data_IF_938124286345
#
_entry.id   IF_938124286345
#
_cell.length_a   1.000
_cell.length_b   1.000
_cell.length_c   1.000
_cell.angle_alpha   90.00
_cell.angle_beta   90.00
_cell.angle_gamma   90.00
#
_symmetry.space_group_name_H-M   'P 1'
#
loop_
_entity.id
_entity.type
_entity.pdbx_description
1 polymer ?
#
# COMPACT_ATOMS: atom_id res chain seq x y z
N UNK A 1 -11.63 11.08 18.99
CA UNK A 1 -10.74 11.04 18.24
C UNK A 1 -10.98 9.68 17.44
N UNK A 2 -10.90 9.81 16.14
CA UNK A 2 -10.55 8.16 15.13
C UNK A 2 -9.25 7.49 16.03
N UNK A 3 -9.67 6.54 16.80
CA UNK A 3 -8.02 5.31 17.13
C UNK A 3 -8.46 4.02 16.43
N UNK A 4 -6.89 4.35 16.18
CA UNK A 4 -6.58 3.01 15.23
C UNK A 4 -5.27 1.87 15.19
N UNK A 5 -5.34 1.00 14.82
CA UNK A 5 -4.13 0.04 15.29
C UNK A 5 -3.38 -0.58 13.72
N UNK A 6 -2.18 -0.74 13.73
CA UNK A 6 -1.63 -1.60 12.22
C UNK A 6 -1.84 -3.35 12.88
N UNK A 7 -2.27 -3.63 11.93
CA UNK A 7 -1.57 -5.28 12.15
C UNK A 7 -1.22 -5.90 10.97
N UNK A 8 0.34 -6.49 11.47
CA UNK A 8 0.73 -7.47 10.56
C UNK A 8 0.03 -8.68 9.77
N UNK A 9 -0.61 -8.79 8.69
CA UNK A 9 -1.25 -9.19 8.23
C UNK A 9 -1.71 -9.06 6.15
N UNK A 10 -1.70 -10.41 5.82
CA UNK A 10 -2.07 -10.43 4.46
C UNK A 10 -3.83 -10.01 4.37
N UNK A 11 -4.14 -9.02 3.69
CA UNK A 11 -5.66 -9.39 3.59
C UNK A 11 -6.07 -10.18 3.36
N UNK A 12 -7.28 -10.79 3.50
CA UNK A 12 -8.40 -12.40 2.50
C UNK A 12 -8.79 -11.36 1.05
N UNK A 13 -8.71 -12.13 0.22
CA UNK A 13 -9.82 -11.84 -1.15
C UNK A 13 -10.33 -10.63 -0.99
N UNK A 14 -11.47 -11.41 -0.47
CA UNK A 14 -12.67 -10.45 -0.09
C UNK A 14 -12.33 -8.76 0.52
N UNK A 15 -11.65 -9.02 1.81
CA UNK A 15 -10.97 -7.80 2.38
C UNK A 15 -10.11 -7.15 1.22
N UNK A 16 -9.11 -7.60 0.57
CA UNK A 16 -8.45 -6.96 -0.09
C UNK A 16 -9.65 -6.12 -1.08
N UNK A 17 -10.69 -7.11 -2.12
CA UNK A 17 -11.79 -6.09 -2.52
C UNK A 17 -12.50 -5.11 -2.11
N UNK A 18 -12.84 -5.28 -0.97
CA UNK A 18 -13.66 -4.29 -0.06
C UNK A 18 -12.75 -3.10 -0.34
N UNK A 19 -11.64 -3.60 0.39
CA UNK A 19 -10.82 -2.13 0.81
C UNK A 19 -10.52 -1.12 -0.30
N UNK A 20 -10.42 -1.84 -1.91
CA UNK A 20 -9.93 -1.16 -2.99
C UNK A 20 -11.41 -0.56 -3.37
N UNK A 21 -12.57 -1.08 -3.53
CA UNK A 21 -13.27 -0.87 -3.67
C UNK A 21 -13.83 0.99 -2.88
N UNK A 22 -13.94 0.64 -1.55
CA UNK A 22 -14.40 1.70 -0.31
C UNK A 22 -13.15 3.25 -0.64
N UNK A 23 -12.22 2.37 -1.05
CA UNK A 23 -10.63 3.55 -1.44
C UNK A 23 -10.88 3.87 -2.85
N UNK A 24 -12.22 4.00 -3.11
CA UNK A 24 -11.95 4.50 -5.09
C UNK A 24 -11.04 4.14 -5.79
N UNK A 25 -10.16 3.19 -5.52
CA UNK A 25 -9.10 2.63 -6.34
C UNK A 25 -9.82 1.47 -7.48
N UNK A 26 -9.65 1.41 -9.07
CA UNK A 26 -9.70 0.52 -9.70
C UNK A 26 -10.01 -0.93 -9.32
N UNK A 27 -10.43 -1.46 -9.74
CA UNK A 27 -11.10 -2.62 -9.00
C UNK A 27 -9.49 -4.13 -9.77
N UNK A 28 -9.94 -5.20 -9.21
CA UNK A 28 -9.18 -6.24 -9.66
C UNK A 28 -10.11 -7.28 -9.49
N UNK A 29 -9.41 -8.57 -10.31
CA UNK A 29 -10.83 -9.63 -10.05
C UNK A 29 -10.47 -10.44 -9.06
N UNK A 30 -11.40 -11.17 -8.15
CA UNK A 30 -11.07 -11.98 -7.29
C UNK A 30 -10.10 -13.17 -7.16
N UNK A 31 -10.32 -13.65 -8.35
CA UNK A 31 -9.17 -14.62 -9.20
C UNK A 31 -7.50 -14.64 -8.63
N UNK A 32 -7.34 -13.02 -9.36
CA UNK A 32 -6.16 -12.27 -9.39
C UNK A 32 -5.98 -11.98 -8.18
N UNK A 33 -7.16 -11.52 -7.36
CA UNK A 33 -6.65 -11.59 -5.60
C UNK A 33 -5.88 -12.70 -5.04
N UNK A 34 -7.07 -13.64 -4.82
CA UNK A 34 -6.68 -15.08 -4.57
C UNK A 34 -5.04 -15.36 -4.87
N UNK A 35 -4.85 -15.19 -6.42
CA UNK A 35 -3.41 -15.75 -6.85
C UNK A 35 -2.39 -14.77 -6.34
N UNK A 36 -2.62 -13.41 -6.39
CA UNK A 36 -1.77 -12.49 -6.02
C UNK A 36 -1.40 -12.34 -4.54
N UNK A 37 -1.97 -12.31 -3.35
CA UNK A 37 -1.58 -11.89 -2.39
C UNK A 37 -1.01 -13.13 -1.50
N UNK A 38 -0.71 -12.78 -0.91
CA UNK A 38 0.60 -13.68 0.11
C UNK A 38 1.65 -14.37 0.03
N UNK A 39 2.06 -13.32 -1.52
CA UNK A 39 3.42 -12.94 -2.64
C UNK A 39 4.20 -12.05 -2.09
N UNK A 40 3.57 -11.19 -1.35
CA UNK A 40 4.23 -9.84 -1.42
C UNK A 40 5.52 -10.14 0.36
N UNK A 41 6.48 -8.96 -0.45
CA UNK A 41 7.59 -9.01 1.33
C UNK A 41 6.58 -8.37 2.48
N UNK A 42 5.54 -7.89 2.51
CA UNK A 42 5.01 -7.39 3.78
C UNK A 42 4.17 -6.49 3.44
N UNK A 43 2.83 -7.23 4.33
CA UNK A 43 1.80 -6.72 4.43
C UNK A 43 0.91 -5.81 5.52
N UNK A 44 0.42 -5.19 5.35
CA UNK A 44 0.07 -4.64 7.28
C UNK A 44 -1.58 -3.84 6.86
N UNK A 45 -2.52 -4.25 7.84
CA UNK A 45 -4.15 -4.00 7.64
C UNK A 45 -4.24 -2.73 8.46
N UNK A 46 -5.00 -1.63 8.46
CA UNK A 46 -5.26 -0.80 9.65
C UNK A 46 -6.79 -1.23 10.21
N UNK A 47 -6.82 -0.85 11.42
CA UNK A 47 -8.24 -1.44 11.93
C UNK A 47 -8.47 -0.22 12.79
N UNK A 48 -9.93 0.31 12.73
CA UNK A 48 -10.48 1.10 13.43
C UNK A 48 -10.59 0.19 15.05
N UNK A 49 -10.27 0.77 15.86
CA UNK A 49 -10.53 0.40 17.45
C UNK A 49 -12.03 0.66 17.43
N UNK A 50 -13.11 1.40 17.62
CA UNK A 50 -14.14 1.27 18.00
C UNK A 50 -14.97 0.25 17.68
N UNK A 51 -14.80 -0.11 16.47
CA UNK A 51 -15.75 -0.97 16.02
C UNK A 51 -14.86 -2.35 15.44
N UNK A 52 -13.46 -2.58 15.61
CA UNK A 52 -12.30 -3.90 15.05
C UNK A 52 -12.84 -3.68 13.63
N UNK A 53 -13.60 -2.64 12.68
CA UNK A 53 -13.29 -3.37 11.31
C UNK A 53 -12.02 -3.13 10.38
N UNK A 54 -11.51 -3.37 9.81
CA UNK A 54 -10.64 -3.14 8.74
C UNK A 54 -10.66 -2.33 7.79
N UNK A 55 -9.95 -0.87 7.46
CA UNK A 55 -10.56 0.34 7.14
C UNK A 55 -9.49 0.72 6.28
N UNK A 56 -8.53 -0.41 5.73
CA UNK A 56 -6.95 -0.14 4.98
C UNK A 56 -6.13 -0.99 5.18
N UNK A 57 -5.41 -1.00 3.99
CA UNK A 57 -4.20 -1.71 4.30
C UNK A 57 -3.24 -0.76 3.54
N UNK A 58 -1.70 -1.59 3.47
CA UNK A 58 -0.85 -1.28 2.12
C UNK A 58 0.36 -2.45 2.32
N UNK A 59 0.50 -2.91 0.89
CA UNK A 59 1.47 -3.65 0.62
C UNK A 59 2.88 -3.31 0.35
N UNK A 60 3.94 -4.28 0.11
CA UNK A 60 5.29 -4.01 0.09
C UNK A 60 5.42 -5.45 -0.94
N UNK A 61 6.09 -5.01 -2.25
CA UNK A 61 6.10 -6.54 -2.94
C UNK A 61 7.93 -5.48 -3.77
N UNK A 62 8.80 -6.93 -4.06
CA UNK A 62 10.02 -6.46 -4.63
C UNK A 62 10.42 -7.80 -4.65
N UNK A 63 12.20 -7.57 -4.28
CA UNK A 63 12.96 -8.77 -5.01
C UNK A 63 13.70 -9.04 -3.45
N UNK A 64 13.26 -8.13 -2.36
CA UNK A 64 14.16 -7.83 -0.94
C UNK A 64 15.11 -7.89 -1.18
N UNK A 65 16.34 -7.01 -2.00
CA UNK A 65 17.53 -6.43 -1.99
C UNK A 65 17.31 -5.21 -2.90
N UNK A 66 17.26 -5.24 -4.45
CA UNK A 66 17.37 -4.23 -5.04
C UNK A 66 16.15 -3.19 -5.60
N UNK A 67 15.53 -3.68 -5.39
CA UNK A 67 13.98 -3.11 -5.97
C UNK A 67 12.49 -3.41 -5.20
N UNK A 68 12.09 -2.05 -4.28
CA UNK A 68 10.69 -2.48 -3.51
C UNK A 68 9.50 -1.55 -4.19
N UNK A 69 8.52 -2.46 -4.14
CA UNK A 69 7.63 -1.44 -4.77
C UNK A 69 6.21 -1.26 -3.65
N UNK A 70 5.86 -0.10 -2.97
CA UNK A 70 4.58 0.55 -2.12
C UNK A 70 3.93 0.34 -3.07
N UNK A 71 2.54 -0.94 -3.08
CA UNK A 71 1.40 -0.89 -3.67
C UNK A 71 0.07 -0.82 -2.67
N UNK A 72 -0.61 -0.75 -3.37
CA UNK A 72 -2.08 -1.08 -2.79
C UNK A 72 -2.34 -0.80 -1.36
N UNK A 73 -2.08 1.17 -1.31
CA UNK A 73 -2.25 1.76 -0.10
C UNK A 73 -3.70 2.27 -0.33
N UNK A 74 -4.13 1.86 0.83
CA UNK A 74 -5.50 2.19 0.61
C UNK A 74 -5.95 2.48 2.06
N UNK A 75 -6.82 3.48 1.78
CA UNK A 75 -7.68 4.03 3.51
C UNK A 75 -9.48 4.47 2.79
N UNK A 76 -10.08 3.33 3.71
CA UNK A 76 -11.44 4.05 3.42
C UNK A 76 -11.79 5.40 3.29
N UNK A 77 -12.44 6.33 2.16
CA UNK A 77 -12.79 7.55 2.10
C UNK A 77 -12.92 8.06 3.65
N UNK A 78 -13.82 7.47 4.66
CA UNK A 78 -14.58 7.97 5.42
C UNK A 78 -13.50 8.37 6.92
N UNK A 79 -12.44 7.56 6.45
CA UNK A 79 -11.03 7.54 7.81
C UNK A 79 -9.97 8.14 7.12
N UNK A 80 -10.20 8.76 5.79
CA UNK A 80 -8.75 9.01 5.81
C UNK A 80 -8.74 10.63 6.29
N UNK A 81 -7.66 11.42 5.98
CA UNK A 81 -6.84 12.28 6.66
C UNK A 81 -7.25 12.50 8.15
N UNK A 82 -6.82 11.34 9.09
CA UNK A 82 -7.00 10.62 10.40
C UNK A 82 -6.06 10.57 10.59
N UNK A 83 -4.94 10.13 9.92
CA UNK A 83 -3.26 9.45 10.65
C UNK A 83 -3.25 8.16 9.54
N UNK A 84 -4.44 7.36 9.76
CA UNK A 84 -4.27 5.96 9.09
C UNK A 84 -3.24 5.80 8.34
N UNK A 85 -3.02 6.60 6.94
CA UNK A 85 -2.35 6.08 5.96
C UNK A 85 -0.80 6.34 6.19
N UNK A 86 -0.38 7.15 7.12
CA UNK A 86 0.71 7.45 7.82
C UNK A 86 1.52 6.81 8.75
N UNK A 87 0.10 5.79 9.27
CA UNK A 87 0.75 4.52 10.35
C UNK A 87 1.07 3.81 9.30
N UNK A 88 0.39 3.09 8.17
CA UNK A 88 0.19 2.34 7.41
C UNK A 88 1.94 2.88 7.10
N UNK A 89 2.08 3.68 5.99
CA UNK A 89 3.36 3.90 5.63
C UNK A 89 4.75 3.64 6.62
N UNK A 90 4.70 4.43 7.69
CA UNK A 90 5.31 4.24 8.82
C UNK A 90 6.10 2.80 9.09
N UNK A 91 4.58 1.75 8.93
CA UNK A 91 5.08 0.36 9.24
C UNK A 91 6.07 -0.50 7.90
N UNK A 92 5.20 0.18 6.66
CA UNK A 92 6.18 -0.30 5.23
C UNK A 92 7.68 0.07 5.26
N UNK A 93 7.90 1.56 5.42
CA UNK A 93 9.04 1.84 5.88
C UNK A 93 9.78 1.20 6.78
N UNK A 94 9.56 1.01 8.18
CA UNK A 94 10.52 0.54 9.23
C UNK A 94 10.46 -0.65 8.84
N UNK A 95 9.73 -1.53 8.45
CA UNK A 95 10.16 -2.88 7.17
C UNK A 95 11.46 -2.59 6.57
N UNK A 96 11.36 -1.81 5.89
CA UNK A 96 12.40 -1.61 4.54
C UNK A 96 13.72 -1.51 5.06
N UNK A 97 14.14 -0.60 6.38
CA UNK A 97 14.99 0.03 7.03
C UNK A 97 16.02 -0.92 7.62
N UNK A 98 15.08 -1.86 8.39
CA UNK A 98 15.62 -3.10 9.33
C UNK A 98 16.03 -4.37 8.19
N UNK A 99 16.08 -3.92 6.90
CA UNK A 99 16.70 -4.81 6.02
C UNK A 99 18.03 -4.23 5.60
N UNK A 100 18.74 -2.90 6.05
CA UNK A 100 19.81 -2.43 5.97
C UNK A 100 20.29 -2.59 5.13
N UNK A 101 19.84 -2.56 3.52
CA UNK A 101 20.36 -2.49 2.19
C UNK A 101 20.28 -1.52 1.62
N UNK A 102 21.49 -1.19 1.33
CA UNK A 102 22.32 -0.15 0.64
C UNK A 102 21.63 0.33 -0.68
N UNK A 103 21.25 1.57 -1.16
CA UNK A 103 20.72 1.74 -2.43
C UNK A 103 19.99 0.90 -2.87
N UNK A 104 19.07 0.19 -2.43
CA UNK A 104 17.72 -0.44 -2.58
C UNK A 104 17.00 0.76 -3.61
N UNK A 105 16.04 0.34 -4.46
CA UNK A 105 15.44 1.08 -5.42
C UNK A 105 13.77 0.83 -4.81
N UNK A 106 13.35 2.07 -4.03
CA UNK A 106 11.63 2.54 -3.63
C UNK A 106 10.78 3.19 -4.11
N UNK A 107 10.16 2.29 -4.88
CA UNK A 107 9.06 3.01 -5.70
C UNK A 107 7.73 2.92 -5.29
N UNK A 108 6.47 3.83 -5.91
CA UNK A 108 5.34 3.84 -5.93
C UNK A 108 4.37 4.49 -7.04
N UNK A 109 3.37 4.48 -7.01
CA UNK A 109 2.46 5.38 -8.32
C UNK A 109 1.19 5.95 -6.82
N UNK A 110 2.07 7.65 -7.05
CA UNK A 110 0.62 8.60 -6.49
C UNK A 110 -0.22 8.75 -6.98
N UNK A 111 -1.35 8.80 -6.84
CA UNK A 111 -2.58 9.37 -7.25
C UNK A 111 -2.59 10.62 -6.19
N UNK A 112 -1.83 10.62 -5.18
CA UNK A 112 -2.04 12.06 -3.94
C UNK A 112 -0.88 12.74 -3.96
N UNK A 113 -1.03 13.99 -4.13
CA UNK A 113 0.04 15.24 -3.75
C UNK A 113 0.72 15.39 -2.18
N UNK A 114 1.47 15.58 -1.89
CA UNK A 114 2.37 15.88 -0.34
C UNK A 114 2.22 14.77 0.38
N UNK A 115 1.69 13.64 -0.03
CA UNK A 115 1.75 12.94 1.24
C UNK A 115 2.63 12.11 1.37
N UNK A 116 3.42 11.41 -0.08
CA UNK A 116 4.56 10.38 0.18
C UNK A 116 5.84 11.20 0.12
N UNK A 117 6.10 12.34 0.20
CA UNK A 117 7.03 13.68 0.17
C UNK A 117 7.59 13.24 1.32
N UNK A 118 6.76 12.71 2.50
CA UNK A 118 6.92 13.22 3.94
C UNK A 118 8.24 11.85 4.77
N UNK A 119 8.19 10.76 3.64
CA UNK A 119 9.16 9.92 3.71
C UNK A 119 10.59 9.88 2.36
N UNK A 120 10.73 11.24 2.42
CA UNK A 120 11.53 11.59 1.37
C UNK A 120 11.75 11.25 -0.50
N UNK A 121 10.25 10.35 -0.37
CA UNK A 121 9.69 10.18 -2.18
C UNK A 121 9.96 11.40 -2.81
N UNK A 122 10.21 11.30 -3.97
CA UNK A 122 10.07 12.30 -5.07
C UNK A 122 9.61 11.91 -6.50
N UNK A 123 9.21 12.58 -7.29
CA UNK A 123 8.68 12.62 -8.42
C UNK A 123 9.84 12.33 -8.99
N UNK A 124 9.44 11.14 -10.27
CA UNK A 124 10.67 10.89 -11.30
C UNK A 124 10.56 11.63 -12.14
N UNK A 125 10.10 12.96 -12.50
CA UNK A 125 9.69 13.21 -13.84
C UNK A 125 10.94 14.71 -13.32
N UNK A 126 11.39 15.39 -14.32
CA UNK A 126 12.37 14.76 -15.45
C UNK A 126 12.54 13.55 -16.34
N UNK A 127 12.96 12.92 -15.21
CA UNK A 127 14.34 12.02 -15.83
C UNK A 127 13.67 10.43 -16.21
N UNK A 128 12.60 10.51 -15.40
CA UNK A 128 11.72 9.06 -15.93
C UNK A 128 10.02 9.03 -15.50
N UNK A 129 9.25 8.41 -16.57
CA UNK A 129 7.87 8.69 -16.37
C UNK A 129 7.59 7.47 -15.84
N UNK A 130 6.42 6.91 -14.98
CA UNK A 130 5.29 6.40 -14.95
C UNK A 130 4.49 5.50 -15.78
N UNK A 131 4.10 4.34 -16.31
CA UNK A 131 4.03 3.99 -17.52
C UNK A 131 3.09 2.26 -17.05
N UNK A 132 1.83 2.67 -17.35
CA UNK A 132 1.00 0.66 -17.14
C UNK A 132 0.66 0.12 -17.99
N UNK A 133 0.25 -0.92 -18.39
CA UNK A 133 -0.20 -1.49 -19.22
C UNK A 133 -1.17 -2.67 -18.76
N UNK A 134 -2.51 -2.58 -19.27
CA UNK A 134 -3.40 -4.01 -18.30
C UNK A 134 -3.48 -5.12 -19.38
N UNK A 135 -3.53 -6.34 -18.76
CA UNK A 135 -3.85 -7.54 -19.47
C UNK A 135 -4.50 -7.84 -20.26
N UNK A 136 -5.96 -7.22 -19.64
CA UNK A 136 -6.99 -6.87 -20.72
C UNK A 136 -6.88 -6.35 -22.03
N UNK A 137 -5.54 -5.52 -22.26
CA UNK A 137 -5.43 -5.04 -23.37
C UNK A 137 -3.97 -5.77 -24.37
N UNK A 138 -3.93 -6.95 -23.83
CA UNK A 138 -2.70 -7.92 -24.46
C UNK A 138 -3.50 -8.66 -25.46
#
# INVERSE_FOLDING_TARGET
MCSFKIIEKVPSPETYMYLREASGMPPRTIEGAKKGLGNELYSVLLVNEEDNETIGMGRLVGDGGTVFQICDMAVIVKFQNKGGGTMIMNALMEFIEEKKIDRAYINLIADVNNFYEKWGFKPTNPESKGMYLRTSKL
#
